data_IF_177215109217
#
_entry.id   IF_177215109217
#
_cell.length_a   1.000
_cell.length_b   1.000
_cell.length_c   1.000
_cell.angle_alpha   90.00
_cell.angle_beta   90.00
_cell.angle_gamma   90.00
#
_symmetry.space_group_name_H-M   'P 1'
#
loop_
_entity.id
_entity.type
_entity.pdbx_description
1 polymer ?
#
# COMPACT_ATOMS: atom_id res chain seq x y z
N UNK A 1 -2.49 -7.17 -8.42
CA UNK A 1 -3.18 -6.46 -9.37
C UNK A 1 -2.19 -7.01 -11.08
N UNK A 2 -2.95 -6.47 -11.55
CA UNK A 2 -2.99 -6.99 -13.23
C UNK A 2 -1.84 -6.49 -14.04
N UNK A 3 -0.81 -5.83 -13.20
CA UNK A 3 0.18 -5.99 -13.58
C UNK A 3 1.31 -7.34 -13.46
N UNK A 4 0.81 -7.81 -12.38
CA UNK A 4 2.01 -8.77 -12.08
C UNK A 4 1.57 -10.32 -12.50
N UNK A 5 0.37 -10.04 -13.56
CA UNK A 5 0.27 -11.50 -14.80
C UNK A 5 1.19 -10.95 -16.25
N UNK A 6 1.37 -10.21 -16.52
CA UNK A 6 2.19 -9.85 -17.36
C UNK A 6 3.83 -10.29 -17.98
N UNK A 7 4.74 -10.60 -16.83
CA UNK A 7 5.42 -11.72 -16.68
C UNK A 7 5.18 -12.56 -17.00
N UNK A 8 5.45 -13.31 -18.44
CA UNK A 8 4.94 -14.84 -18.41
C UNK A 8 4.76 -15.78 -17.70
N UNK A 9 5.89 -16.08 -17.12
CA UNK A 9 6.28 -17.34 -16.36
C UNK A 9 5.57 -16.78 -14.73
N UNK A 10 5.42 -15.23 -14.22
CA UNK A 10 4.79 -15.09 -12.78
C UNK A 10 3.50 -15.10 -13.13
N UNK A 11 2.99 -14.53 -14.45
CA UNK A 11 1.41 -14.61 -14.89
C UNK A 11 0.90 -16.24 -14.54
N UNK A 12 1.71 -17.20 -15.02
CA UNK A 12 1.67 -18.52 -15.23
C UNK A 12 1.39 -18.98 -13.76
N UNK A 13 2.26 -18.57 -13.08
CA UNK A 13 2.56 -19.24 -11.27
C UNK A 13 1.59 -18.44 -10.93
N UNK A 14 1.12 -17.52 -11.01
CA UNK A 14 -0.20 -16.49 -10.38
C UNK A 14 -1.66 -17.78 -10.22
N UNK A 15 -1.61 -18.09 -11.99
CA UNK A 15 -2.75 -18.73 -12.09
C UNK A 15 -3.03 -19.80 -11.99
N UNK A 16 -1.85 -20.56 -11.72
CA UNK A 16 -1.61 -22.05 -11.32
C UNK A 16 -2.05 -21.84 -9.92
N UNK A 17 -1.92 -21.02 -9.15
CA UNK A 17 -2.13 -20.73 -7.63
C UNK A 17 -3.31 -20.55 -7.48
N UNK A 18 -4.36 -20.25 -8.40
CA UNK A 18 -5.50 -19.56 -8.18
C UNK A 18 -6.13 -18.14 -7.93
N UNK A 19 -4.80 -17.48 -8.41
CA UNK A 19 -5.07 -16.21 -8.19
C UNK A 19 -5.38 -15.29 -9.60
N UNK A 20 -6.41 -14.48 -9.64
CA UNK A 20 -6.65 -13.69 -10.63
C UNK A 20 -6.65 -12.38 -10.77
N UNK A 21 -6.58 -11.55 -12.23
CA UNK A 21 -6.49 -10.38 -12.16
C UNK A 21 -7.21 -9.13 -11.58
N UNK A 22 -6.70 -8.05 -11.02
CA UNK A 22 -8.08 -6.84 -10.42
C UNK A 22 -7.45 -6.21 -10.67
N UNK A 23 -8.21 -4.95 -12.04
CA UNK A 23 -7.69 -3.27 -12.28
C UNK A 23 -8.22 -2.86 -11.09
N UNK A 24 -7.14 -2.19 -9.94
CA UNK A 24 -7.25 -1.16 -9.02
C UNK A 24 -8.42 -0.12 -9.34
N UNK A 25 -8.83 0.13 -8.49
CA UNK A 25 -9.80 1.81 -8.98
C UNK A 25 -10.93 2.02 -9.76
N UNK A 26 -10.97 1.08 -10.38
CA UNK A 26 -12.40 1.36 -11.75
C UNK A 26 -13.15 -0.37 -11.11
N UNK A 27 -14.08 -0.46 -11.87
CA UNK A 27 -15.53 -1.59 -11.80
C UNK A 27 -14.57 -2.19 -12.28
N UNK A 28 -14.18 -2.92 -12.68
CA UNK A 28 -13.57 -4.33 -12.80
C UNK A 28 -14.84 -5.60 -13.04
N UNK A 29 -15.55 -5.05 -14.07
CA UNK A 29 -16.70 -5.89 -13.55
C UNK A 29 -16.76 -7.82 -14.06
N UNK A 30 -15.31 -8.13 -14.86
CA UNK A 30 -15.07 -9.79 -14.94
C UNK A 30 -14.49 -10.70 -13.32
N UNK A 31 -13.30 -9.29 -13.08
CA UNK A 31 -13.37 -9.86 -11.66
C UNK A 31 -14.32 -10.00 -10.43
N UNK A 32 -15.21 -8.87 -10.68
CA UNK A 32 -16.59 -9.07 -9.61
C UNK A 32 -17.32 -10.14 -9.90
N UNK A 33 -17.93 -10.76 -11.03
CA UNK A 33 -18.45 -11.84 -11.85
C UNK A 33 -17.60 -13.11 -10.85
N UNK A 34 -16.40 -13.10 -11.17
CA UNK A 34 -15.17 -14.00 -10.91
C UNK A 34 -15.55 -14.23 -9.23
N UNK A 35 -15.22 -13.30 -8.27
CA UNK A 35 -15.27 -13.29 -7.03
C UNK A 35 -16.90 -13.83 -6.49
N UNK A 36 -18.05 -13.05 -6.98
CA UNK A 36 -18.93 -13.43 -6.64
C UNK A 36 -19.56 -15.02 -7.05
N UNK A 37 -19.27 -15.73 -8.00
CA UNK A 37 -19.33 -16.63 -8.08
C UNK A 37 -18.61 -18.03 -7.58
N UNK A 38 -17.10 -17.71 -7.21
CA UNK A 38 -16.16 -18.33 -6.41
C UNK A 38 -17.04 -18.26 -5.31
N UNK A 39 -17.69 -17.25 -4.23
CA UNK A 39 -18.03 -17.20 -2.97
C UNK A 39 -19.65 -17.97 -2.90
N UNK A 40 -20.53 -17.71 -4.13
CA UNK A 40 -21.09 -18.59 -3.99
C UNK A 40 -21.33 -19.89 -4.15
N UNK A 41 -20.56 -20.18 -5.46
CA UNK A 41 -20.32 -22.25 -5.13
C UNK A 41 -19.62 -22.66 -3.55
N UNK A 42 -18.93 -21.71 -2.58
CA UNK A 42 -18.38 -22.30 -1.50
C UNK A 42 -17.70 -23.51 -1.31
N UNK A 43 -16.93 -23.56 -2.94
CA UNK A 43 -16.17 -24.69 -2.93
C UNK A 43 -14.63 -24.62 -2.44
N UNK A 44 -14.51 -23.09 -2.80
CA UNK A 44 -13.03 -22.92 -2.39
C UNK A 44 -13.11 -21.32 -1.33
N UNK A 45 -12.35 -21.25 -0.58
CA UNK A 45 -12.23 -19.44 0.35
C UNK A 45 -11.49 -18.64 -1.01
N UNK A 46 -11.83 -17.60 -0.59
CA UNK A 46 -10.86 -16.48 -1.00
C UNK A 46 -10.37 -15.56 -0.44
N UNK A 47 -8.87 -15.51 -1.51
CA UNK A 47 -8.02 -13.94 0.09
C UNK A 47 -8.24 -12.55 -0.77
N UNK A 48 -8.73 -11.99 0.09
CA UNK A 48 -9.03 -10.56 -0.20
C UNK A 48 -7.99 -9.96 0.36
N UNK A 49 -7.02 -8.75 -0.04
CA UNK A 49 -6.23 -7.63 0.77
C UNK A 49 -7.44 -6.54 1.09
N UNK A 50 -8.30 -6.21 1.82
CA UNK A 50 -8.78 -5.26 2.12
C UNK A 50 -8.60 -3.75 1.75
N UNK A 51 -7.34 -3.95 2.34
CA UNK A 51 -6.70 -2.11 2.45
C UNK A 51 -6.46 -2.13 0.60
N UNK A 52 -6.19 -2.64 -0.44
CA UNK A 52 -6.42 -2.19 -1.60
C UNK A 52 -4.91 -1.70 -1.81
N UNK A 53 -3.91 -1.71 -1.45
CA UNK A 53 -2.78 -1.08 -1.63
C UNK A 53 -1.33 -1.31 -0.77
N UNK A 54 -0.77 -1.21 -1.19
CA UNK A 54 1.06 -1.96 -0.14
C UNK A 54 1.53 -0.71 -0.14
N UNK A 55 1.00 -0.35 1.72
CA UNK A 55 1.46 1.08 2.20
C UNK A 55 2.92 1.08 2.69
N UNK A 56 3.38 -0.35 3.32
CA UNK A 56 4.37 -0.68 3.26
C UNK A 56 4.59 -0.62 5.23
N UNK A 57 3.44 -0.87 5.50
CA UNK A 57 3.68 -0.61 7.15
C UNK A 57 3.22 -1.85 7.64
N UNK A 58 3.94 -1.99 8.95
CA UNK A 58 3.70 -3.36 9.88
C UNK A 58 2.73 -3.16 11.36
N UNK A 59 2.87 -2.31 11.57
CA UNK A 59 2.51 -2.04 12.69
C UNK A 59 0.81 -1.23 12.85
N UNK A 60 0.63 -0.97 11.86
CA UNK A 60 -0.31 -0.32 11.58
C UNK A 60 -1.34 -0.99 10.21
N UNK A 61 -2.96 -1.00 10.56
CA UNK A 61 -3.77 -1.20 9.05
C UNK A 61 -4.11 -0.05 8.46
N UNK A 62 -4.39 0.10 6.73
CA UNK A 62 -4.52 0.84 6.27
C UNK A 62 -6.36 1.10 6.57
N UNK A 63 -6.99 1.89 5.72
CA UNK A 63 -8.55 2.12 5.93
C UNK A 63 -9.07 0.68 5.07
N UNK A 64 -9.97 0.40 5.05
CA UNK A 64 -10.23 -0.95 4.36
C UNK A 64 -11.09 -0.32 3.61
N UNK A 65 -11.27 -1.29 2.24
CA UNK A 65 -12.34 -0.63 1.17
C UNK A 65 -13.00 -2.03 1.53
N UNK A 66 -14.63 -1.50 1.05
CA UNK A 66 -15.57 -2.13 1.45
C UNK A 66 -16.00 -3.43 0.61
N UNK A 67 -15.05 -3.90 0.21
CA UNK A 67 -14.93 -4.57 -1.03
C UNK A 67 -15.64 -6.25 -1.23
N UNK A 68 -14.64 -6.55 0.99
CA UNK A 68 -14.50 -7.84 1.37
C UNK A 68 -16.21 -8.27 1.57
N UNK A 69 -16.99 -7.02 2.32
CA UNK A 69 -18.32 -7.38 2.45
C UNK A 69 -18.94 -7.38 1.58
N UNK A 70 -18.52 -6.06 0.48
CA UNK A 70 -19.40 -6.17 -0.63
C UNK A 70 -19.63 -7.24 -1.53
N UNK A 71 -18.75 -7.98 -1.70
CA UNK A 71 -18.66 -9.48 -2.58
C UNK A 71 -19.22 -10.67 -1.80
N UNK A 72 -19.49 -10.66 -0.14
CA UNK A 72 -20.05 -12.00 0.41
C UNK A 72 -21.57 -11.41 0.20
N UNK A 73 -22.14 -9.94 0.58
CA UNK A 73 -23.38 -9.53 -0.13
C UNK A 73 -23.94 -9.89 -1.32
N UNK A 74 -23.16 -9.96 -2.49
CA UNK A 74 -23.57 -10.21 -3.83
C UNK A 74 -23.45 -11.85 -3.72
N UNK A 75 -22.83 -12.66 -2.96
CA UNK A 75 -22.78 -13.78 -3.07
C UNK A 75 -24.31 -14.44 -1.94
N UNK A 76 -24.35 -13.78 -1.54
CA UNK A 76 -25.87 -13.74 -0.51
C UNK A 76 -26.88 -13.42 -1.55
N UNK A 77 -26.89 -12.15 -2.70
CA UNK A 77 -28.06 -11.87 -3.44
C UNK A 77 -28.12 -13.35 -4.59
N UNK A 78 -27.00 -13.76 -4.78
CA UNK A 78 -27.24 -15.20 -5.52
C UNK A 78 -27.71 -16.27 -5.15
N UNK A 79 -27.35 -16.50 -3.76
CA UNK A 79 -27.78 -17.65 -3.13
C UNK A 79 -29.44 -17.39 -2.89
N UNK A 80 -29.83 -16.24 -2.49
CA UNK A 80 -30.58 -15.86 -2.32
C UNK A 80 -32.16 -16.00 -3.78
N UNK A 81 -31.19 -15.96 -4.35
CA UNK A 81 -32.31 -15.23 -5.98
C UNK A 81 -32.48 -17.25 -6.27
N UNK A 82 -30.89 -18.07 -6.23
CA UNK A 82 -31.62 -19.34 -6.60
C UNK A 82 -32.26 -20.39 -5.50
N UNK A 83 -32.66 -19.82 -4.60
CA UNK A 83 -33.23 -20.22 -3.53
C UNK A 83 -34.44 -19.79 -2.60
N UNK A 84 -35.27 -20.33 -2.02
CA UNK A 84 -36.30 -19.15 -1.21
C UNK A 84 -36.07 -19.88 0.20
N UNK A 85 -35.10 -21.03 0.32
CA UNK A 85 -34.80 -21.62 1.69
C UNK A 85 -33.54 -20.84 2.56
N UNK A 86 -33.19 -21.04 3.27
CA UNK A 86 -32.59 -20.21 4.49
C UNK A 86 -31.24 -20.14 3.75
N UNK A 87 -31.04 -18.97 3.95
CA UNK A 87 -29.23 -19.04 3.29
C UNK A 87 -28.39 -19.51 4.29
N UNK A 88 -27.26 -19.96 3.44
CA UNK A 88 -26.22 -20.83 4.06
C UNK A 88 -25.27 -19.29 4.55
N UNK A 89 -24.62 -20.02 5.66
CA UNK A 89 -23.21 -19.29 6.27
C UNK A 89 -22.23 -18.83 5.33
N UNK A 90 -22.01 -17.04 5.09
CA UNK A 90 -20.82 -16.90 4.21
C UNK A 90 -19.93 -15.98 5.49
N UNK A 91 -18.58 -16.58 5.40
CA UNK A 91 -17.85 -16.29 6.55
C UNK A 91 -17.00 -15.38 6.58
N UNK A 92 -16.09 -14.62 6.74
CA UNK A 92 -14.88 -13.77 6.60
C UNK A 92 -13.97 -14.10 7.59
N UNK A 93 -13.14 -14.57 7.56
CA UNK A 93 -12.39 -15.33 8.28
C UNK A 93 -10.67 -13.96 8.89
N UNK A 94 -10.68 -12.94 9.73
CA UNK A 94 -9.78 -12.38 9.62
C UNK A 94 -8.35 -12.99 9.85
N UNK A 95 -7.22 -12.52 9.06
CA UNK A 95 -6.25 -13.05 8.89
C UNK A 95 -5.10 -11.60 9.26
N UNK A 96 -4.56 -11.61 10.36
CA UNK A 96 -3.29 -10.65 10.51
C UNK A 96 -2.07 -11.37 9.69
N UNK A 97 -0.75 -10.26 9.37
CA UNK A 97 0.39 -10.59 9.03
C UNK A 97 1.06 -9.59 9.85
N UNK A 98 2.30 -10.52 10.53
CA UNK A 98 3.16 -9.76 11.38
C UNK A 98 4.49 -10.25 10.85
N UNK A 99 5.65 -9.15 10.80
CA UNK A 99 6.58 -9.56 10.50
C UNK A 99 7.60 -8.84 11.68
N UNK A 100 8.44 -9.70 12.17
CA UNK A 100 9.42 -9.37 13.13
C UNK A 100 10.70 -10.01 13.29
N UNK A 101 11.66 -8.91 13.52
CA UNK A 101 13.06 -8.68 13.52
C UNK A 101 13.43 -9.27 14.72
N UNK A 102 14.41 -10.84 14.15
CA UNK A 102 14.71 -11.95 15.46
C UNK A 102 15.99 -11.21 16.27
N UNK A 103 16.50 -10.27 15.57
CA UNK A 103 17.74 -9.99 16.00
C UNK A 103 18.05 -8.73 15.78
N UNK A 104 19.49 -7.35 16.37
CA UNK A 104 19.47 -6.41 16.15
C UNK A 104 19.97 -6.16 14.98
N UNK A 105 18.91 -5.36 14.22
CA UNK A 105 19.70 -4.73 12.37
C UNK A 105 20.38 -3.44 12.42
N UNK A 106 19.97 -2.84 13.77
CA UNK A 106 20.99 -1.56 13.66
C UNK A 106 22.38 -1.58 13.28
N UNK A 107 23.26 -2.85 13.25
CA UNK A 107 24.72 -2.29 12.30
C UNK A 107 24.29 -2.08 10.72
N UNK A 108 23.44 -3.21 10.59
CA UNK A 108 22.97 -3.46 9.35
C UNK A 108 22.17 -2.15 8.92
N UNK A 109 20.89 -1.45 9.29
CA UNK A 109 20.59 -0.14 8.93
C UNK A 109 21.86 1.04 9.05
N UNK A 110 22.59 1.16 9.98
CA UNK A 110 23.29 2.15 9.94
C UNK A 110 24.52 2.19 8.89
N UNK A 111 25.07 0.77 8.51
CA UNK A 111 25.75 0.32 7.02
C UNK A 111 24.95 1.29 5.97
N UNK A 112 23.48 1.05 5.83
CA UNK A 112 22.26 1.37 4.88
C UNK A 112 22.54 2.84 4.76
N UNK A 113 22.37 3.37 6.04
CA UNK A 113 21.93 4.93 6.07
C UNK A 113 23.42 5.62 5.65
N UNK A 114 24.77 4.92 5.74
CA UNK A 114 26.14 5.89 5.57
C UNK A 114 26.32 5.49 3.78
N UNK A 115 25.26 4.55 3.08
CA UNK A 115 25.34 4.52 1.76
C UNK A 115 24.62 5.78 1.15
N UNK A 116 23.45 6.05 1.94
CA UNK A 116 22.33 7.03 1.61
C UNK A 116 23.04 8.41 1.59
N UNK A 117 23.76 8.68 3.15
CA UNK A 117 24.87 9.72 3.84
C UNK A 117 25.71 10.29 2.28
N UNK A 118 26.62 9.12 1.67
CA UNK A 118 27.83 9.34 0.94
C UNK A 118 26.94 9.78 -0.37
N UNK A 119 25.78 9.15 -0.86
CA UNK A 119 25.38 9.48 -1.84
C UNK A 119 25.10 10.89 -2.24
N UNK A 120 24.10 11.07 -1.04
CA UNK A 120 23.28 13.48 -0.68
C UNK A 120 24.54 13.63 -0.36
N UNK A 121 25.74 13.18 0.16
CA UNK A 121 26.85 14.21 0.49
C UNK A 121 26.90 14.94 1.72
N UNK A 122 25.95 14.03 2.64
CA UNK A 122 25.80 14.21 4.23
C UNK A 122 27.25 14.03 4.67
N UNK A 123 27.34 15.23 5.69
CA UNK A 123 28.63 15.11 6.08
C UNK A 123 28.19 15.13 7.83
N UNK A 124 27.46 14.51 8.62
CA UNK A 124 27.47 14.38 9.61
C UNK A 124 27.71 13.56 10.70
N UNK A 125 28.45 13.94 11.81
CA UNK A 125 29.25 12.66 12.47
C UNK A 125 28.04 12.70 13.41
N UNK A 126 26.73 12.61 13.31
CA UNK A 126 25.93 11.88 14.40
C UNK A 126 25.54 10.32 14.41
N UNK A 127 25.78 10.00 15.69
CA UNK A 127 25.57 8.39 15.66
C UNK A 127 24.08 7.72 15.97
N UNK A 128 23.34 8.44 16.62
CA UNK A 128 21.94 8.49 16.60
C UNK A 128 21.47 8.10 15.09
N UNK A 129 20.38 6.66 15.16
CA UNK A 129 19.90 6.13 13.54
C UNK A 129 18.83 7.08 13.40
N UNK A 130 18.19 7.53 14.26
CA UNK A 130 17.24 8.26 14.09
C UNK A 130 17.30 9.83 13.79
N UNK A 131 18.11 10.17 13.90
CA UNK A 131 18.69 11.79 13.93
C UNK A 131 19.45 11.72 11.96
N UNK A 132 19.77 10.52 12.14
CA UNK A 132 20.50 10.14 10.37
C UNK A 132 19.38 10.34 9.80
N UNK A 133 18.39 9.47 9.89
CA UNK A 133 17.24 9.06 9.17
C UNK A 133 16.23 10.61 9.23
N UNK A 134 16.23 11.14 9.94
CA UNK A 134 15.53 12.70 9.79
C UNK A 134 16.43 13.50 8.73
N UNK A 135 17.80 13.93 8.98
CA UNK A 135 18.75 14.59 7.84
C UNK A 135 18.51 13.76 6.31
N UNK A 136 18.73 12.18 6.13
CA UNK A 136 18.40 11.74 4.50
C UNK A 136 17.27 12.12 4.47
N UNK A 137 15.96 12.43 5.15
CA UNK A 137 14.04 12.38 4.97
C UNK A 137 14.32 13.98 4.54
N UNK A 138 15.29 15.26 5.04
CA UNK A 138 15.23 16.28 4.63
C UNK A 138 15.83 16.50 3.24
N UNK A 139 17.09 15.95 3.42
CA UNK A 139 17.66 15.65 2.23
C UNK A 139 17.04 15.29 0.94
N UNK A 140 15.92 14.17 1.08
CA UNK A 140 15.30 13.93 -0.09
C UNK A 140 14.03 14.66 -0.51
N UNK A 141 13.48 15.03 0.75
CA UNK A 141 12.18 16.20 0.71
C UNK A 141 12.77 17.14 -0.08
N UNK A 142 13.91 18.29 0.00
CA UNK A 142 14.70 18.96 -0.59
C UNK A 142 15.12 18.74 -2.18
N UNK A 143 15.25 17.60 -2.30
CA UNK A 143 15.74 17.22 -3.83
C UNK A 143 14.02 17.32 -4.20
N UNK A 144 13.05 16.62 -4.24
CA UNK A 144 11.55 16.54 -4.25
C UNK A 144 11.29 17.88 -4.46
N UNK A 145 11.29 18.98 -3.74
CA UNK A 145 10.80 20.34 -3.69
C UNK A 145 11.57 21.11 -4.90
N UNK A 146 12.57 21.10 -5.11
CA UNK A 146 13.35 21.43 -5.95
C UNK A 146 12.78 20.87 -7.88
N UNK A 147 12.70 19.63 -7.61
CA UNK A 147 12.30 18.98 -8.84
C UNK A 147 11.51 19.53 -9.20
N UNK A 148 10.08 19.41 -8.36
CA UNK A 148 8.94 19.76 -8.56
C UNK A 148 8.64 21.30 -8.32
N UNK A 149 9.59 22.50 -8.26
CA UNK A 149 9.83 23.59 -8.59
C UNK A 149 9.01 24.39 -7.39
N UNK A 150 9.08 23.78 -5.91
CA UNK A 150 8.74 24.03 -4.46
C UNK A 150 9.64 24.87 -3.82
N UNK A 151 8.84 26.10 -3.11
CA UNK A 151 9.76 27.15 -2.44
C UNK A 151 9.03 26.54 -0.98
N UNK A 152 9.75 26.27 0.17
CA UNK A 152 9.01 26.09 1.07
C UNK A 152 9.66 27.49 2.12
N UNK A 153 7.97 27.19 2.72
CA UNK A 153 8.16 28.41 3.40
C UNK A 153 9.22 28.81 4.83
N UNK A 154 10.01 29.59 5.09
CA UNK A 154 10.72 29.67 6.26
C UNK A 154 10.11 29.46 7.62
N UNK A 155 10.82 28.36 7.90
CA UNK A 155 10.40 27.32 9.21
C UNK A 155 8.90 26.23 9.09
N UNK A 156 8.68 26.58 7.90
CA UNK A 156 7.93 25.21 7.58
C UNK A 156 8.04 23.62 7.96
N UNK A 157 6.84 22.81 8.80
CA UNK A 157 6.83 21.84 9.19
C UNK A 157 7.19 20.83 7.99
N UNK A 158 8.14 19.81 8.80
CA UNK A 158 8.73 18.82 7.79
C UNK A 158 7.50 18.22 6.96
N UNK A 159 6.30 17.72 8.18
CA UNK A 159 5.38 16.95 7.70
C UNK A 159 4.49 17.76 6.11
N UNK A 160 3.91 19.24 6.48
CA UNK A 160 3.46 20.38 5.79
C UNK A 160 4.22 20.36 4.36
N UNK A 161 5.77 20.20 4.35
CA UNK A 161 6.50 20.09 3.25
C UNK A 161 6.25 18.87 2.42
N UNK A 162 5.89 17.78 3.12
CA UNK A 162 5.79 16.79 2.14
C UNK A 162 4.76 16.62 1.85
N UNK A 163 2.85 17.06 2.45
CA UNK A 163 1.75 17.13 1.95
C UNK A 163 2.10 18.07 0.77
N UNK A 164 2.69 19.04 0.61
CA UNK A 164 3.07 20.23 -0.65
C UNK A 164 3.11 19.29 -1.95
N UNK A 165 4.77 18.86 -1.60
CA UNK A 165 5.48 17.97 -2.23
C UNK A 165 3.93 16.86 -2.96
N UNK A 166 3.71 15.55 -2.04
CA UNK A 166 2.60 15.17 -2.55
C UNK A 166 1.66 15.68 -4.26
N UNK A 167 1.19 17.02 -3.11
CA UNK A 167 0.17 17.49 -3.94
C UNK A 167 0.72 18.33 -5.36
N UNK A 168 1.79 18.93 -5.39
CA UNK A 168 2.29 19.09 -6.47
C UNK A 168 3.02 17.80 -7.81
N UNK A 169 2.92 16.74 -7.36
CA UNK A 169 3.72 15.60 -7.84
C UNK A 169 2.05 14.59 -8.22
N UNK A 170 1.03 14.56 -7.71
CA UNK A 170 -0.23 14.73 -8.37
C UNK A 170 -0.81 15.13 -9.38
N UNK A 171 -0.89 16.79 -8.85
CA UNK A 171 -1.01 17.71 -9.65
C UNK A 171 -0.15 17.73 -11.26
N UNK A 172 1.24 17.35 -11.23
CA UNK A 172 1.99 17.03 -12.67
C UNK A 172 1.56 16.05 -12.99
N UNK A 173 1.13 15.07 -12.88
CA UNK A 173 0.77 13.89 -13.02
C UNK A 173 -0.78 14.04 -13.64
N UNK A 174 -1.36 14.30 -12.70
CA UNK A 174 -2.87 14.49 -13.47
C UNK A 174 -2.96 15.52 -14.77
N UNK A 175 -1.93 16.68 -14.79
CA UNK A 175 -2.15 17.46 -15.96
C UNK A 175 -1.60 16.59 -17.32
N UNK A 176 -0.54 15.71 -17.18
CA UNK A 176 0.15 14.95 -18.08
C UNK A 176 -0.56 13.72 -18.55
N UNK A 177 -1.82 13.18 -17.83
CA UNK A 177 -2.56 11.89 -17.69
C UNK A 177 -3.90 12.67 -18.12
N UNK A 178 -3.87 13.94 -18.21
CA UNK A 178 -5.38 14.62 -18.31
C UNK A 178 -7.05 14.62 -17.43
N UNK A 179 -6.20 13.73 -16.43
CA UNK A 179 -7.34 13.66 -15.48
C UNK A 179 -7.53 15.00 -14.48
N UNK A 180 -8.67 15.09 -13.82
CA UNK A 180 -8.87 15.81 -12.92
C UNK A 180 -8.80 15.71 -11.75
N UNK A 181 -8.36 15.81 -10.83
CA UNK A 181 -8.25 15.55 -9.06
C UNK A 181 -10.10 16.00 -8.60
N UNK A 182 -10.30 15.12 -7.52
CA UNK A 182 -11.66 15.63 -6.95
C UNK A 182 -11.11 15.81 -4.99
N UNK A 183 -11.52 17.06 -5.04
CA UNK A 183 -11.24 17.30 -3.77
C UNK A 183 -11.34 16.25 -2.28
N UNK A 184 -12.60 15.93 -2.86
CA UNK A 184 -13.76 14.73 -1.80
C UNK A 184 -12.61 13.19 -1.59
N UNK A 185 -11.94 13.04 -2.28
CA UNK A 185 -11.10 12.41 -2.87
C UNK A 185 -9.46 12.02 -1.68
N UNK A 186 -9.37 10.79 -1.18
CA UNK A 186 -8.26 10.68 -0.45
C UNK A 186 -6.82 10.69 -1.07
N UNK A 187 -5.74 10.79 -0.77
CA UNK A 187 -4.29 10.96 -2.10
C UNK A 187 -4.50 9.44 -2.03
N UNK A 188 -4.62 8.79 -1.16
CA UNK A 188 -4.76 6.90 -1.88
C UNK A 188 -5.20 6.63 -3.44
N UNK A 189 -7.07 7.77 -2.93
CA UNK A 189 -7.39 7.47 -4.40
C UNK A 189 -7.25 7.67 -5.58
N UNK A 190 -6.62 9.44 -4.99
CA UNK A 190 -6.12 9.93 -6.34
C UNK A 190 -4.37 8.99 -7.08
N UNK A 191 -3.96 8.40 -6.51
CA UNK A 191 -2.65 7.86 -6.87
C UNK A 191 -3.11 6.59 -7.57
N UNK A 192 -4.30 5.73 -7.33
CA UNK A 192 -4.65 4.85 -7.81
C UNK A 192 -5.75 5.25 -9.55
N UNK A 193 -6.33 5.99 -9.20
CA UNK A 193 -7.10 6.72 -10.17
C UNK A 193 -5.70 7.12 -11.48
N UNK A 194 -4.20 8.04 -10.93
CA UNK A 194 -3.72 8.31 -11.68
C UNK A 194 -3.07 7.31 -12.35
N UNK A 195 -2.45 5.85 -11.41
CA UNK A 195 -2.05 4.59 -11.76
C UNK A 195 -2.90 4.33 -12.91
N UNK A 196 -4.26 4.04 -12.80
CA UNK A 196 -5.43 3.88 -13.91
C UNK A 196 -5.69 4.34 -15.19
N UNK A 197 -5.05 5.86 -14.72
CA UNK A 197 -4.95 6.63 -16.46
C UNK A 197 -3.55 6.57 -16.86
N UNK A 198 -2.44 6.20 -16.10
CA UNK A 198 -1.01 5.84 -16.89
C UNK A 198 -1.31 4.05 -17.97
N UNK A 199 -1.81 3.72 -17.22
CA UNK A 199 -1.71 1.99 -17.43
C UNK A 199 -2.18 1.96 -18.89
N UNK A 200 -3.84 2.85 -18.73
CA UNK A 200 -4.90 3.07 -20.29
C UNK A 200 -3.72 3.49 -21.54
N UNK A 201 -3.08 4.41 -20.94
CA UNK A 201 -2.25 5.28 -21.96
C UNK A 201 -0.87 4.33 -22.60
N UNK A 202 -0.49 4.05 -21.91
CA UNK A 202 1.10 2.58 -22.02
C UNK A 202 0.78 1.18 -22.35
N UNK A 203 -0.51 1.10 -22.21
CA UNK A 203 -0.89 -0.60 -22.73
C UNK A 203 -2.11 -0.13 -23.63
N UNK A 204 -2.16 0.79 -24.35
CA UNK A 204 -3.53 1.65 -25.52
C UNK A 204 -2.57 0.34 -26.63
N UNK A 205 -3.76 -0.09 -27.45
CA UNK A 205 -3.67 -0.54 -28.66
C UNK A 205 -2.76 -0.10 -29.72
N UNK A 206 -2.18 -0.70 -30.53
CA UNK A 206 -1.39 -0.01 -31.47
C UNK A 206 -1.87 0.90 -32.26
N UNK A 207 -1.68 2.02 -33.17
CA UNK A 207 -2.43 3.08 -33.25
C UNK A 207 -2.23 2.05 -34.98
N UNK A 208 -3.13 2.63 -35.84
CA UNK A 208 -3.25 2.39 -37.23
C UNK A 208 -1.91 2.19 -38.43
N UNK A 209 -1.48 3.73 -38.25
CA UNK A 209 -0.57 3.93 -39.22
C UNK A 209 0.87 3.76 -38.40
N UNK A 210 1.92 3.75 -39.69
CA UNK A 210 3.44 4.07 -38.94
C UNK A 210 3.58 4.95 -38.13
N UNK A 211 3.25 6.58 -38.81
CA UNK A 211 3.77 7.32 -37.80
C UNK A 211 2.90 7.79 -36.42
N UNK A 212 1.30 7.37 -36.52
CA UNK A 212 0.93 7.43 -35.19
C UNK A 212 1.56 6.54 -34.48
N UNK A 213 1.57 5.36 -34.68
CA UNK A 213 2.53 4.32 -34.10
C UNK A 213 4.07 5.45 -33.13
N UNK A 214 4.84 5.81 -34.25
CA UNK A 214 5.92 6.42 -34.00
C UNK A 214 5.35 7.41 -32.25
N UNK A 215 4.80 8.17 -32.78
CA UNK A 215 4.08 9.11 -31.57
C UNK A 215 3.31 8.77 -30.58
N UNK A 216 2.23 7.81 -30.38
CA UNK A 216 2.25 6.78 -29.43
C UNK A 216 2.71 5.87 -28.47
N UNK A 217 4.19 5.38 -29.00
CA UNK A 217 5.24 5.64 -28.30
C UNK A 217 6.20 6.31 -27.84
N UNK A 218 6.02 7.66 -28.30
CA UNK A 218 7.03 8.80 -27.66
C UNK A 218 5.84 9.23 -26.48
N UNK A 219 4.29 9.13 -26.86
CA UNK A 219 4.22 9.51 -25.90
C UNK A 219 4.06 8.76 -24.64
N UNK A 220 3.46 7.00 -24.84
CA UNK A 220 3.59 6.51 -24.02
C UNK A 220 5.23 6.34 -22.58
N UNK A 221 6.18 6.03 -23.74
CA UNK A 221 7.86 6.56 -22.85
C UNK A 221 7.56 7.38 -21.67
N UNK A 222 6.71 8.99 -22.14
CA UNK A 222 6.93 9.95 -21.44
C UNK A 222 6.11 9.47 -20.70
N UNK A 223 4.84 8.93 -20.55
CA UNK A 223 3.76 8.80 -19.32
C UNK A 223 4.37 7.74 -18.40
N UNK A 224 5.08 6.89 -18.50
CA UNK A 224 5.88 5.91 -18.26
C UNK A 224 6.77 6.30 -17.28
N UNK A 225 7.58 7.78 -17.45
CA UNK A 225 8.31 7.78 -16.31
C UNK A 225 7.20 8.78 -15.01
N UNK A 226 5.85 8.83 -15.51
CA UNK A 226 5.17 9.08 -14.27
C UNK A 226 4.92 8.01 -13.25
N UNK A 227 5.47 7.03 -13.83
CA UNK A 227 5.39 5.65 -12.67
C UNK A 227 6.29 5.84 -11.08
N UNK A 228 7.08 6.39 -11.59
CA UNK A 228 7.96 7.33 -10.75
C UNK A 228 7.72 7.76 -9.41
N UNK A 229 6.80 8.98 -10.43
CA UNK A 229 6.15 10.43 -9.50
C UNK A 229 4.56 9.55 -8.39
N UNK A 230 4.12 9.19 -9.10
CA UNK A 230 3.35 7.96 -8.10
C UNK A 230 3.87 7.20 -7.03
N UNK A 231 4.81 6.41 -7.20
CA UNK A 231 5.36 5.76 -6.07
C UNK A 231 6.23 6.47 -5.17
N UNK A 232 7.16 7.80 -5.34
CA UNK A 232 7.40 8.70 -4.78
C UNK A 232 6.00 9.07 -3.82
N UNK A 233 5.03 9.26 -4.03
CA UNK A 233 3.33 9.94 -3.67
C UNK A 233 3.68 8.50 -1.96
N UNK A 234 3.27 7.34 -2.71
CA UNK A 234 3.59 6.06 -2.04
C UNK A 234 3.98 6.15 -0.98
N UNK A 235 5.60 6.25 -1.22
CA UNK A 235 6.20 6.46 -0.24
C UNK A 235 6.33 7.09 0.64
N UNK A 236 6.35 8.90 0.19
CA UNK A 236 5.95 10.03 1.35
C UNK A 236 4.70 9.88 2.23
N UNK A 237 3.73 8.81 1.65
CA UNK A 237 2.62 8.80 2.34
C UNK A 237 2.69 8.09 3.49
N UNK A 238 3.50 7.50 3.74
CA UNK A 238 3.47 6.48 4.82
C UNK A 238 4.46 6.93 5.52
N UNK A 239 5.47 7.51 5.52
CA UNK A 239 6.65 8.42 6.22
C UNK A 239 6.71 8.96 7.41
N UNK A 240 4.86 9.75 7.41
CA UNK A 240 5.25 11.17 8.26
C UNK A 240 3.98 10.95 9.68
N UNK A 241 3.41 9.91 9.75
CA UNK A 241 2.56 10.08 11.31
C UNK A 241 3.64 10.36 12.29
N UNK A 242 3.99 11.57 12.96
CA UNK A 242 4.25 12.11 13.69
C UNK A 242 5.01 10.82 14.63
N UNK A 243 6.10 10.20 14.37
CA UNK A 243 7.03 9.32 15.34
C UNK A 243 7.57 9.87 16.94
N UNK A 244 6.98 9.18 17.24
CA UNK A 244 7.29 9.31 18.81
C UNK A 244 8.61 8.58 18.90
N UNK A 245 10.11 9.03 19.11
CA UNK A 245 11.14 8.48 19.13
C UNK A 245 11.65 7.35 20.13
N UNK A 246 10.72 7.86 21.49
CA UNK A 246 10.79 6.73 22.26
C UNK A 246 10.31 5.42 22.55
N UNK A 247 9.22 5.63 21.38
CA UNK A 247 8.52 4.02 21.02
C UNK A 247 8.84 3.67 19.42
N UNK A 248 10.09 4.14 19.04
CA UNK A 248 10.79 4.05 17.80
C UNK A 248 10.81 2.37 18.12
N UNK A 249 10.49 1.40 17.01
CA UNK A 249 11.20 -0.09 16.86
C UNK A 249 11.91 0.13 15.81
N UNK A 250 12.98 -1.05 16.15
CA UNK A 250 13.58 -1.59 14.97
C UNK A 250 13.41 -1.59 13.70
N UNK A 251 11.90 -2.85 13.40
CA UNK A 251 11.02 -2.52 12.48
C UNK A 251 10.49 -1.87 11.90
N UNK A 252 10.15 -0.20 12.50
CA UNK A 252 10.01 0.61 12.04
C UNK A 252 10.82 1.83 11.07
N UNK A 253 12.25 1.33 12.27
CA UNK A 253 12.91 1.86 11.39
C UNK A 253 13.66 1.12 10.44
N UNK A 254 13.84 0.24 10.16
CA UNK A 254 13.72 -0.50 8.65
C UNK A 254 12.75 -0.15 8.12
N UNK A 255 11.58 -0.03 8.19
CA UNK A 255 10.62 0.28 7.15
C UNK A 255 11.18 1.60 6.50
N UNK A 256 10.72 3.12 7.75
CA UNK A 256 11.54 4.17 7.26
C UNK A 256 12.68 4.02 6.35
N UNK A 257 13.70 3.24 6.71
CA UNK A 257 14.99 3.59 5.86
C UNK A 257 15.06 2.35 4.45
N UNK A 258 13.79 1.86 4.54
CA UNK A 258 13.42 0.97 2.82
C UNK A 258 12.84 2.05 2.43
N UNK A 259 12.52 2.71 2.47
CA UNK A 259 11.77 3.89 1.80
C UNK A 259 12.48 5.21 1.14
N UNK A 260 13.32 5.47 2.15
CA UNK A 260 14.08 6.28 1.91
C UNK A 260 15.34 6.09 0.83
N UNK A 261 16.12 4.70 1.20
CA UNK A 261 16.94 3.90 0.49
C UNK A 261 16.82 3.72 -1.05
N UNK A 262 14.65 3.45 -1.64
CA UNK A 262 14.48 3.09 -2.76
C UNK A 262 14.86 4.18 -3.42
N UNK A 263 14.41 5.58 -2.60
CA UNK A 263 14.10 7.08 -3.00
C UNK A 263 15.70 7.08 -3.40
N UNK A 264 16.99 6.81 -2.80
CA UNK A 264 18.35 7.33 -2.58
C UNK A 264 19.12 6.53 -3.91
N UNK A 265 18.53 4.96 -3.41
CA UNK A 265 19.36 4.19 -4.39
C UNK A 265 19.08 3.25 -5.18
N UNK A 266 17.80 3.70 -5.71
CA UNK A 266 16.85 3.17 -6.51
C UNK A 266 16.83 1.37 -5.59
N UNK A 267 17.26 1.06 -5.01
CA UNK A 267 16.85 -1.00 -4.76
C UNK A 267 17.06 -1.07 -3.00
N UNK A 268 16.46 -2.05 -2.65
CA UNK A 268 16.36 -2.10 -1.34
C UNK A 268 17.57 -2.99 -0.58
N UNK A 269 18.14 -3.10 0.12
CA UNK A 269 19.12 -4.26 0.93
C UNK A 269 18.64 -5.18 1.75
N UNK A 270 19.06 -6.08 1.51
CA UNK A 270 18.58 -7.28 3.54
C UNK A 270 19.43 -6.73 4.41
N UNK A 271 18.81 -6.55 5.26
CA UNK A 271 18.55 -5.91 6.70
C UNK A 271 18.86 -7.75 7.53
N UNK A 272 18.45 -8.65 7.28
CA UNK A 272 18.79 -9.58 8.32
C UNK A 272 17.51 -10.59 8.11
N UNK A 273 17.51 -11.71 8.98
CA UNK A 273 16.18 -12.95 8.41
C UNK A 273 15.17 -12.12 9.29
N UNK A 274 14.01 -11.93 8.79
CA UNK A 274 12.63 -11.75 9.32
C UNK A 274 12.02 -13.01 9.95
N UNK A 275 11.54 -12.90 10.88
CA UNK A 275 9.62 -13.90 10.95
C UNK A 275 8.72 -13.88 11.04
N UNK A 276 7.55 -14.06 9.73
CA UNK A 276 6.41 -14.12 9.50
C UNK A 276 5.44 -14.00 10.64
N UNK A 277 5.03 -13.76 11.31
CA UNK A 277 3.50 -14.31 12.13
C UNK A 277 1.89 -13.96 11.53
N UNK A 278 1.81 -15.59 10.99
CA UNK A 278 0.51 -15.35 10.58
C UNK A 278 -0.63 -15.51 11.39
N UNK A 279 -1.37 -14.96 12.02
CA UNK A 279 -2.49 -14.98 13.01
C UNK A 279 -4.44 -15.40 11.89
N UNK A 280 -5.01 -16.06 12.16
CA UNK A 280 -6.10 -16.25 11.69
C UNK A 280 -7.00 -16.47 12.89
N UNK A 281 -8.05 -15.21 12.83
CA UNK A 281 -9.06 -14.82 13.87
C UNK A 281 -10.25 -15.59 13.35
N UNK A 282 -10.90 -15.34 14.69
CA UNK A 282 -12.44 -15.62 14.63
C UNK A 282 -12.95 -15.18 13.78
N UNK A 283 -13.59 -16.43 12.49
CA UNK A 283 -14.41 -15.94 11.58
C UNK A 283 -15.81 -15.47 11.79
N UNK A 284 -16.31 -14.41 11.21
CA UNK A 284 -17.33 -13.56 11.09
C UNK A 284 -18.49 -13.77 10.31
N UNK A 285 -19.36 -14.00 10.95
CA UNK A 285 -20.65 -14.70 9.91
C UNK A 285 -21.30 -13.63 9.20
N UNK A 286 -21.06 -13.08 7.74
CA UNK A 286 -21.77 -12.15 7.03
C UNK A 286 -22.66 -12.21 6.87
N UNK A 287 -23.46 -12.93 6.66
CA UNK A 287 -24.81 -13.47 6.50
C UNK A 287 -25.63 -13.12 7.96
N UNK A 288 -25.33 -12.97 8.81
CA UNK A 288 -26.09 -12.35 9.97
C UNK A 288 -25.97 -10.50 9.70
N UNK A 289 -25.82 -9.98 8.85
CA UNK A 289 -25.88 -8.30 8.77
C UNK A 289 -26.61 -8.19 7.08
N UNK A 290 -27.22 -9.52 6.38
CA UNK A 290 -27.60 -9.46 5.57
C UNK A 290 -29.04 -9.15 4.95
N UNK A 291 -30.00 -9.15 6.55
CA UNK A 291 -31.05 -8.48 6.70
C UNK A 291 -31.01 -6.72 6.31
N UNK A 292 -30.13 -6.13 7.43
CA UNK A 292 -29.71 -4.70 7.26
C UNK A 292 -29.32 -4.57 6.04
N UNK A 293 -28.29 -5.31 4.95
CA UNK A 293 -28.15 -4.75 3.76
C UNK A 293 -29.48 -4.88 2.46
N UNK A 294 -30.14 -5.63 3.22
CA UNK A 294 -31.58 -5.52 2.39
C UNK A 294 -32.13 -4.22 2.48
N UNK A 295 -32.24 -3.65 3.58
CA UNK A 295 -32.54 -2.03 4.30
C UNK A 295 -31.90 -1.76 4.07
N UNK A 296 -31.18 -1.24 4.38
CA UNK A 296 -29.66 0.30 4.15
C UNK A 296 -28.71 -0.78 4.03
N UNK A 297 -27.98 -0.43 2.74
CA UNK A 297 -26.79 -1.38 1.85
C UNK A 297 -25.59 -0.52 2.56
N UNK A 298 -25.50 0.45 2.87
CA UNK A 298 -24.32 1.43 3.21
C UNK A 298 -24.00 1.40 4.44
N UNK A 299 -25.37 1.21 5.74
CA UNK A 299 -24.74 1.06 6.63
C UNK A 299 -24.89 -0.41 6.99
N UNK A 300 -24.60 -1.76 6.47
CA UNK A 300 -24.92 -2.94 6.45
C UNK A 300 -23.32 -3.01 6.00
N UNK A 301 -22.34 -2.33 4.98
CA UNK A 301 -21.27 -2.50 3.61
C UNK A 301 -20.36 -2.45 5.20
N UNK A 302 -20.43 -0.67 5.90
CA UNK A 302 -19.61 -0.18 6.65
C UNK A 302 -19.26 -0.87 8.29
N UNK A 303 -20.79 -1.23 8.84
CA UNK A 303 -21.04 -2.20 10.32
C UNK A 303 -19.92 -3.35 9.74
N UNK A 304 -20.15 -4.27 8.66
CA UNK A 304 -19.36 -5.18 7.97
C UNK A 304 -17.31 -5.29 8.41
N UNK A 305 -17.63 -3.97 7.80
CA UNK A 305 -16.28 -3.76 7.14
C UNK A 305 -15.26 -3.06 8.26
N UNK A 306 -16.13 -2.10 9.24
CA UNK A 306 -15.43 -2.22 10.44
C UNK A 306 -15.39 -2.86 11.41
N UNK A 307 -16.70 -4.12 11.64
CA UNK A 307 -15.88 -5.25 12.38
C UNK A 307 -14.64 -5.86 11.71
N UNK A 308 -14.95 -5.88 10.66
CA UNK A 308 -13.26 -7.01 9.81
C UNK A 308 -11.72 -6.13 9.74
N UNK A 309 -11.87 -4.88 9.97
CA UNK A 309 -11.05 -4.07 10.36
C UNK A 309 -10.66 -4.35 11.84
N UNK A 310 -11.62 -4.08 12.60
CA UNK A 310 -11.64 -3.99 14.09
C UNK A 310 -10.74 -5.70 14.54
N UNK A 311 -11.20 -6.59 14.23
CA UNK A 311 -10.99 -7.91 14.01
C UNK A 311 -9.11 -7.86 14.28
N UNK A 312 -9.11 -7.39 13.21
CA UNK A 312 -7.41 -7.44 12.42
C UNK A 312 -6.23 -6.35 13.27
N UNK A 313 -7.34 -5.02 13.64
CA UNK A 313 -6.38 -3.94 14.36
C UNK A 313 -6.31 -4.61 15.70
N UNK A 314 -6.95 -5.00 16.36
CA UNK A 314 -6.89 -6.09 17.75
C UNK A 314 -5.82 -6.50 17.78
N UNK A 315 -5.88 -7.94 17.06
CA UNK A 315 -4.55 -8.66 17.23
C UNK A 315 -3.35 -8.14 16.37
N UNK A 316 -3.84 -7.02 15.97
CA UNK A 316 -2.30 -6.26 15.39
C UNK A 316 -1.57 -5.75 16.59
N UNK A 317 -2.36 -4.93 17.21
CA UNK A 317 -1.85 -4.18 18.19
C UNK A 317 -0.87 -5.16 19.69
N UNK A 318 -2.27 -6.73 19.78
CA UNK A 318 -1.36 -7.60 20.21
C UNK A 318 0.09 -8.20 19.74
N UNK A 319 0.22 -8.00 18.86
CA UNK A 319 1.43 -8.76 17.92
C UNK A 319 2.37 -7.40 17.89
N UNK A 320 1.89 -5.88 17.81
CA UNK A 320 2.94 -4.88 17.97
C UNK A 320 3.34 -4.82 19.56
N UNK A 321 3.31 -5.80 20.27
CA UNK A 321 4.13 -5.58 21.87
C UNK A 321 5.03 -6.59 21.83
N UNK A 322 4.89 -7.08 20.46
CA UNK A 322 6.29 -8.33 20.50
C UNK A 322 7.69 -7.56 19.46
N UNK A 323 7.36 -5.79 19.35
CA UNK A 323 8.54 -5.32 18.90
C UNK A 323 9.57 -5.03 19.34
N UNK A 324 10.65 -4.95 19.24
CA UNK A 324 11.64 -4.63 20.00
C UNK A 324 12.22 -2.86 19.75
N UNK A 325 11.58 -2.05 21.17
CA UNK A 325 11.81 -0.98 21.27
C UNK A 325 13.22 -0.47 21.07
N UNK A 326 13.68 0.22 20.01
CA UNK A 326 15.25 0.72 19.78
C UNK A 326 16.16 0.67 21.56
N UNK A 327 15.11 1.46 22.34
CA UNK A 327 15.82 1.70 23.65
C UNK A 327 16.04 0.62 24.70
N UNK A 328 15.13 -0.56 23.89
CA UNK A 328 15.23 -2.02 24.85
C UNK A 328 16.78 -2.70 24.67
N UNK A 329 17.16 -2.07 23.39
CA UNK A 329 18.50 -2.66 22.71
C UNK A 329 19.80 -2.21 23.01
N UNK A 330 20.29 -2.69 24.05
CA UNK A 330 21.79 -2.77 24.63
C UNK A 330 22.91 -2.03 23.51
N UNK A 331 23.36 -1.07 23.42
CA UNK A 331 24.73 -0.55 22.44
C UNK A 331 25.36 -1.52 22.41
N UNK A 332 25.49 -2.04 20.87
CA UNK A 332 26.60 -3.08 20.70
C UNK A 332 28.36 -2.79 20.95
N UNK A 333 28.85 -3.02 22.36
CA UNK A 333 29.98 -2.70 22.84
C UNK A 333 30.29 -1.90 23.44
N UNK A 334 29.10 -1.82 24.98
CA UNK A 334 29.89 -1.70 25.81
C UNK A 334 30.28 -2.26 26.89
N UNK A 335 31.51 -1.94 27.02
CA UNK A 335 32.44 -3.01 28.13
C UNK A 335 31.75 -3.34 29.46
#
# INVERSE_FOLDING_TARGET
ALENFFPPLQGWLLRNVGAYSVVRGTMDLPCFRCTRRLLAAGEHPVVIFPEGEIVGQNDVIGAFQPGVAQFAFWALDELRAASQGPLPPVYAAPVTMKYLLPGDVRPALARRMALMERKLNLTDPRTDLYDRLGKIGEAVLAIAEREYGLTPAPGGLFNDRVQAAKAAILARVAREVNVTLRPDRTTIDHVRMLFNAVDRITRAAPAPTAYARKLQREHQRRVSALYVDLWRVLRFAAAFDGYNPDRLTQERLMELTNRLEWEVLGSLRWVGPMTAVVHVGEPINLTAYYDEYRRDRQAALAMATHRLAAAIQEKLTELNARMTPLAALTPAGAP
#
